data_IF_511133321600
#
_entry.id   IF_511133321600
#
_cell.length_a   1.000
_cell.length_b   1.000
_cell.length_c   1.000
_cell.angle_alpha   90.00
_cell.angle_beta   90.00
_cell.angle_gamma   90.00
#
_symmetry.space_group_name_H-M   'P 1'
#
loop_
_entity.id
_entity.type
_entity.pdbx_description
1 polymer ?
#
# COMPACT_ATOMS: atom_id res chain seq x y z
N UNK A 1 19.70 13.73 -25.19
CA UNK A 1 18.99 12.38 -26.31
C UNK A 1 19.55 11.48 -25.89
N UNK A 2 19.06 10.58 -24.51
CA UNK A 2 19.79 9.31 -23.79
C UNK A 2 19.71 8.34 -24.51
N UNK A 3 20.57 7.82 -25.76
CA UNK A 3 20.59 6.44 -26.88
C UNK A 3 20.47 5.17 -25.64
N UNK A 4 19.65 4.31 -26.51
CA UNK A 4 19.01 3.23 -26.10
C UNK A 4 20.21 2.11 -26.20
N UNK A 5 20.42 2.04 -24.77
CA UNK A 5 21.34 0.84 -24.30
C UNK A 5 21.55 -0.58 -25.22
N UNK A 6 21.75 -0.31 -26.47
CA UNK A 6 21.76 -1.94 -27.21
C UNK A 6 22.83 -2.89 -26.48
N UNK A 7 22.07 -3.59 -26.15
CA UNK A 7 22.94 -5.14 -25.47
C UNK A 7 22.92 -5.28 -23.61
N UNK A 8 21.32 -4.95 -23.39
CA UNK A 8 21.23 -6.41 -22.35
C UNK A 8 20.51 -7.56 -22.67
N UNK A 9 21.11 -8.79 -22.49
CA UNK A 9 20.93 -10.31 -22.45
C UNK A 9 19.39 -10.29 -21.46
N UNK A 10 18.59 -10.10 -21.90
CA UNK A 10 17.12 -10.22 -21.29
C UNK A 10 17.31 -11.78 -20.75
N UNK A 11 17.97 -12.20 -19.49
CA UNK A 11 18.01 -13.66 -18.57
C UNK A 11 16.23 -13.92 -18.94
N UNK A 12 15.08 -13.42 -18.62
CA UNK A 12 14.01 -13.52 -18.20
C UNK A 12 12.91 -13.48 -19.65
N UNK A 13 11.87 -14.60 -20.18
CA UNK A 13 11.40 -14.58 -20.95
C UNK A 13 9.67 -13.88 -20.52
N UNK A 14 9.40 -13.04 -21.72
CA UNK A 14 7.94 -12.38 -21.66
C UNK A 14 7.12 -13.12 -20.56
N UNK A 15 7.01 -14.31 -20.56
CA UNK A 15 6.05 -15.60 -20.14
C UNK A 15 6.26 -15.59 -18.79
N UNK A 16 7.78 -15.69 -18.12
CA UNK A 16 8.18 -15.52 -16.61
C UNK A 16 7.69 -13.67 -16.18
N UNK A 17 8.39 -13.17 -16.97
CA UNK A 17 7.97 -11.24 -16.37
C UNK A 17 6.45 -11.29 -16.28
N UNK A 18 5.49 -11.79 -17.10
CA UNK A 18 4.13 -12.10 -16.77
C UNK A 18 3.96 -12.61 -15.37
N UNK A 19 4.18 -14.02 -15.08
CA UNK A 19 4.17 -14.70 -13.86
C UNK A 19 4.79 -13.63 -12.50
N UNK A 20 5.93 -12.91 -12.40
CA UNK A 20 6.30 -12.16 -11.73
C UNK A 20 5.17 -10.86 -11.48
N UNK A 21 4.51 -10.67 -12.35
CA UNK A 21 3.37 -9.69 -12.43
C UNK A 21 2.43 -10.04 -11.78
N UNK A 22 1.94 -11.35 -11.77
CA UNK A 22 0.64 -11.94 -11.10
C UNK A 22 0.87 -12.09 -10.22
N UNK A 23 2.19 -12.96 -9.72
CA UNK A 23 2.13 -13.49 -8.77
C UNK A 23 2.25 -11.78 -7.05
N UNK A 24 2.73 -10.76 -7.94
CA UNK A 24 3.01 -9.86 -7.05
C UNK A 24 1.40 -8.89 -7.13
N UNK A 25 0.62 -9.22 -8.07
CA UNK A 25 -0.31 -8.72 -7.61
C UNK A 25 -1.62 -9.73 -6.93
N UNK A 26 -1.51 -10.48 -6.90
CA UNK A 26 -2.05 -11.72 -5.96
C UNK A 26 -2.50 -11.19 -4.78
N UNK A 27 -1.04 -11.19 -4.15
CA UNK A 27 -0.86 -10.74 -2.81
C UNK A 27 0.31 -9.52 -2.97
N UNK A 28 -0.41 -7.94 -2.58
CA UNK A 28 0.76 -7.11 -2.96
C UNK A 28 1.49 -6.74 -1.68
N UNK A 29 1.74 -7.85 -0.65
CA UNK A 29 2.77 -7.73 0.24
C UNK A 29 3.81 -8.47 0.19
N UNK A 30 4.10 -9.49 -1.24
CA UNK A 30 4.71 -10.35 -1.37
C UNK A 30 6.23 -9.19 -2.16
N UNK A 31 7.35 -9.73 -1.36
CA UNK A 31 8.37 -8.95 -1.41
C UNK A 31 9.07 -9.72 -3.16
N UNK A 32 9.95 -9.18 -3.87
CA UNK A 32 10.45 -9.16 -4.74
C UNK A 32 11.11 -10.67 -4.39
N UNK A 33 11.86 -10.97 -3.09
CA UNK A 33 12.80 -12.43 -3.08
C UNK A 33 11.94 -13.57 -2.80
N UNK A 34 10.67 -12.99 -2.27
CA UNK A 34 9.47 -13.99 -2.35
C UNK A 34 9.12 -14.49 -3.62
N UNK A 35 8.71 -13.56 -4.48
CA UNK A 35 8.41 -14.09 -5.94
C UNK A 35 9.80 -14.71 -6.71
N UNK A 36 10.99 -14.55 -6.06
CA UNK A 36 12.05 -15.49 -6.62
C UNK A 36 11.85 -16.62 -6.44
N UNK A 37 11.68 -16.83 -5.18
CA UNK A 37 11.76 -18.05 -4.45
C UNK A 37 10.45 -19.17 -4.87
N UNK A 38 9.77 -17.94 -4.90
CA UNK A 38 8.58 -18.91 -5.99
C UNK A 38 8.85 -19.07 -7.10
N UNK A 39 9.03 -18.34 -7.88
CA UNK A 39 9.49 -18.78 -9.06
C UNK A 39 10.82 -20.00 -9.17
N UNK A 40 11.29 -20.01 -8.25
CA UNK A 40 12.32 -21.07 -8.45
C UNK A 40 11.88 -22.24 -8.04
N UNK A 41 10.62 -22.42 -7.26
CA UNK A 41 10.44 -23.95 -6.76
C UNK A 41 9.44 -24.22 -8.09
N UNK A 42 8.86 -23.10 -8.58
CA UNK A 42 7.92 -23.26 -10.02
C UNK A 42 8.33 -24.00 -11.08
N UNK A 43 9.37 -23.34 -11.34
CA UNK A 43 10.79 -23.14 -12.74
C UNK A 43 11.95 -24.22 -12.53
N UNK A 44 12.20 -24.16 -11.39
CA UNK A 44 13.58 -24.73 -11.12
C UNK A 44 14.68 -23.73 -11.33
N UNK A 45 14.38 -22.70 -12.20
CA UNK A 45 14.82 -21.60 -13.01
C UNK A 45 16.04 -20.74 -11.27
N UNK A 46 16.86 -20.46 -11.38
CA UNK A 46 17.24 -19.46 -10.03
C UNK A 46 17.44 -18.33 -10.44
N UNK A 47 17.06 -16.73 -10.12
CA UNK A 47 16.45 -15.52 -10.86
C UNK A 47 17.08 -14.73 -9.34
N UNK A 48 17.77 -13.49 -9.51
CA UNK A 48 18.32 -12.68 -8.53
C UNK A 48 17.27 -11.67 -8.41
N UNK A 49 16.69 -11.30 -6.61
CA UNK A 49 15.91 -10.36 -6.19
C UNK A 49 16.16 -8.99 -7.37
N UNK A 50 17.46 -8.29 -7.82
CA UNK A 50 17.42 -7.43 -8.81
C UNK A 50 17.03 -7.43 -9.40
N UNK A 51 16.73 -8.51 -10.94
CA UNK A 51 16.14 -9.14 -11.66
C UNK A 51 14.35 -8.93 -11.55
N UNK A 52 13.94 -9.80 -10.71
CA UNK A 52 12.46 -9.85 -10.40
C UNK A 52 12.22 -8.41 -9.65
N UNK A 53 12.58 -7.38 -9.06
CA UNK A 53 12.18 -6.17 -8.84
C UNK A 53 12.21 -5.38 -10.05
N UNK A 54 13.23 -5.05 -10.66
CA UNK A 54 13.20 -4.40 -12.45
C UNK A 54 12.31 -4.61 -12.91
N UNK A 55 12.07 -5.93 -13.54
CA UNK A 55 10.85 -6.40 -13.78
C UNK A 55 9.38 -6.08 -13.17
N UNK A 56 9.14 -6.38 -11.98
CA UNK A 56 8.06 -5.93 -11.20
C UNK A 56 8.40 -4.26 -11.67
N UNK A 57 9.13 -3.57 -11.24
CA UNK A 57 9.23 -1.82 -12.05
C UNK A 57 8.42 -1.86 -13.33
N UNK A 58 8.76 -2.54 -14.30
CA UNK A 58 8.67 -2.52 -15.54
C UNK A 58 7.20 -2.61 -15.92
N UNK A 59 6.59 -3.40 -15.18
CA UNK A 59 4.77 -3.48 -15.34
C UNK A 59 4.32 -2.84 -14.45
N UNK A 60 4.91 -1.48 -13.81
CA UNK A 60 4.55 -0.49 -12.89
C UNK A 60 4.47 -0.90 -11.60
N UNK A 61 4.82 -1.59 -11.09
CA UNK A 61 4.59 -2.35 -9.66
C UNK A 61 5.43 -1.84 -8.48
N UNK A 62 5.00 -0.76 -7.85
CA UNK A 62 5.58 -0.39 -6.86
C UNK A 62 5.11 -0.67 -5.65
N UNK A 63 6.51 -0.24 -4.20
CA UNK A 63 6.18 -0.99 -3.16
C UNK A 63 5.23 -0.12 -2.48
N UNK A 64 3.86 0.03 -2.12
CA UNK A 64 2.51 0.81 -1.45
C UNK A 64 3.77 1.64 -0.48
N UNK A 65 3.31 3.11 -0.08
CA UNK A 65 3.69 3.22 1.24
C UNK A 65 2.23 2.95 2.23
N UNK A 66 2.63 2.17 3.40
CA UNK A 66 1.67 1.79 3.98
C UNK A 66 1.12 2.91 5.05
N UNK A 67 -0.24 2.94 4.54
CA UNK A 67 -1.31 4.05 5.54
C UNK A 67 -1.30 3.63 7.23
N UNK A 68 -1.39 4.62 7.92
CA UNK A 68 -1.61 4.33 9.41
C UNK A 68 -2.37 4.20 9.61
N UNK A 69 -3.31 3.54 10.04
CA UNK A 69 -4.64 3.51 10.20
C UNK A 69 -4.95 2.93 11.74
N UNK A 70 -6.06 3.59 12.65
CA UNK A 70 -6.26 3.13 13.69
C UNK A 70 -7.20 1.45 13.10
N UNK A 71 -6.28 0.09 14.08
CA UNK A 71 -6.96 -1.14 13.93
C UNK A 71 -8.77 -1.48 14.45
N UNK A 72 -9.25 -1.29 13.69
CA UNK A 72 -10.79 -2.00 14.02
C UNK A 72 -11.12 -3.11 14.39
N UNK A 73 -11.39 -3.47 15.43
CA UNK A 73 -12.14 -4.58 16.13
C UNK A 73 -12.92 -4.88 15.57
N UNK A 74 -13.69 -5.98 15.31
CA UNK A 74 -14.73 -7.05 14.68
C UNK A 74 -15.93 -6.31 14.94
N UNK A 75 -16.17 -5.34 16.22
CA UNK A 75 -17.36 -5.52 17.03
C UNK A 75 -17.00 -3.93 16.30
N UNK A 76 -16.13 -2.83 16.37
CA UNK A 76 -16.04 -1.54 15.84
C UNK A 76 -16.85 -1.16 14.64
N UNK A 77 -16.33 -2.67 13.46
CA UNK A 77 -16.43 -2.63 12.27
C UNK A 77 -18.25 -2.45 11.94
N UNK A 78 -18.74 -3.64 12.66
CA UNK A 78 -19.92 -4.05 12.36
C UNK A 78 -20.97 -2.60 13.35
N UNK A 79 -20.40 -2.17 14.29
CA UNK A 79 -21.48 -1.07 14.57
C UNK A 79 -21.05 0.08 13.81
N UNK A 80 -19.76 0.08 12.80
CA UNK A 80 -19.67 1.54 12.25
C UNK A 80 -20.31 1.18 11.41
N UNK A 81 -20.67 0.20 10.62
CA UNK A 81 -21.34 -0.48 9.29
C UNK A 81 -22.65 0.08 9.38
N UNK A 82 -23.47 -0.68 10.48
CA UNK A 82 -24.34 -0.42 11.41
C UNK A 82 -25.14 1.09 10.83
N UNK A 83 -24.35 1.99 11.88
CA UNK A 83 -24.23 3.32 12.00
C UNK A 83 -24.63 3.76 10.36
N UNK A 84 -23.73 3.98 9.69
CA UNK A 84 -23.77 4.02 8.50
C UNK A 84 -24.87 3.77 7.61
N UNK A 85 -25.41 2.15 7.48
CA UNK A 85 -26.57 1.98 7.19
C UNK A 85 -27.91 2.73 7.65
N UNK A 86 -27.99 2.82 9.15
CA UNK A 86 -28.72 3.57 9.39
C UNK A 86 -29.38 4.97 9.17
N UNK A 87 -28.39 5.78 9.10
CA UNK A 87 -28.18 7.02 8.55
C UNK A 87 -27.47 7.58 7.03
N UNK A 88 -27.91 6.10 6.51
CA UNK A 88 -27.44 6.49 4.71
C UNK A 88 -28.63 7.36 4.08
N UNK A 89 -29.39 7.53 4.25
CA UNK A 89 -30.89 7.56 3.59
C UNK A 89 -31.12 9.38 4.46
N UNK A 90 -29.84 9.70 5.74
CA UNK A 90 -30.46 10.79 6.26
C UNK A 90 -30.37 12.13 5.18
N UNK A 91 -31.38 13.04 5.23
CA UNK A 91 -31.27 14.46 4.98
C UNK A 91 -30.25 15.61 5.69
N UNK A 92 -29.94 16.80 4.89
CA UNK A 92 -29.34 17.79 5.38
C UNK A 92 -29.57 18.36 6.44
N UNK A 93 -31.26 18.34 6.62
CA UNK A 93 -32.03 18.71 7.47
C UNK A 93 -31.59 17.44 8.52
N UNK A 94 -31.67 16.69 8.64
CA UNK A 94 -31.53 15.52 9.64
C UNK A 94 -29.88 15.91 10.36
N UNK A 95 -29.21 16.15 9.32
CA UNK A 95 -27.65 16.16 9.79
C UNK A 95 -27.57 17.79 10.69
N UNK A 96 -28.37 18.72 10.16
CA UNK A 96 -28.80 19.50 11.17
C UNK A 96 -28.54 19.60 12.19
N UNK A 97 -29.70 18.96 12.90
CA UNK A 97 -30.04 18.73 13.77
C UNK A 97 -28.76 17.95 14.91
N UNK A 98 -27.85 17.12 14.44
CA UNK A 98 -26.51 16.73 15.35
C UNK A 98 -25.77 17.65 15.62
N UNK A 99 -25.49 17.60 16.75
CA UNK A 99 -24.05 18.26 17.37
C UNK A 99 -23.00 17.37 17.31
N UNK A 100 -21.98 17.89 16.56
CA UNK A 100 -20.95 17.02 16.20
C UNK A 100 -19.68 18.03 17.26
N UNK A 101 -19.07 16.84 18.79
CA UNK A 101 -18.16 17.72 19.28
C UNK A 101 -17.12 16.51 19.65
N UNK A 102 -15.48 16.92 19.35
CA UNK A 102 -14.32 16.01 19.49
C UNK A 102 -13.62 16.94 20.12
N UNK A 103 -12.80 16.11 20.47
CA UNK A 103 -11.40 17.02 21.58
C UNK A 103 -10.57 16.95 21.06
N UNK A 104 -9.27 17.82 20.69
CA UNK A 104 -7.81 17.71 20.57
C UNK A 104 -6.96 18.53 21.37
N UNK A 105 -5.84 17.43 21.76
CA UNK A 105 -4.88 18.07 22.45
C UNK A 105 -3.42 18.91 21.90
N UNK A 106 -3.14 19.94 22.49
CA UNK A 106 -2.33 20.76 21.81
C UNK A 106 -1.56 20.87 22.48
N UNK A 107 -0.13 20.91 22.10
CA UNK A 107 0.78 21.14 23.36
C UNK A 107 1.66 22.76 23.75
N UNK A 108 1.34 22.97 24.54
CA UNK A 108 1.79 24.83 24.68
C UNK A 108 3.47 24.66 24.75
N UNK A 109 4.28 25.06 23.83
CA UNK A 109 5.75 25.72 24.35
C UNK A 109 6.00 26.83 25.18
N UNK A 110 6.19 26.95 26.16
CA UNK A 110 6.63 27.82 26.90
C UNK A 110 8.34 28.34 26.52
N UNK A 111 8.14 29.07 25.37
CA UNK A 111 9.28 29.73 25.34
C UNK A 111 9.79 30.71 26.34
N UNK A 112 10.60 29.50 27.71
CA UNK A 112 11.33 30.77 28.30
C UNK A 112 12.24 31.83 27.71
N UNK A 113 12.10 32.94 27.73
CA UNK A 113 12.73 33.89 27.51
C UNK A 113 13.15 34.49 28.41
N UNK A 114 14.54 33.95 29.00
CA UNK A 114 15.49 34.38 29.89
C UNK A 114 15.79 35.77 29.47
N UNK A 115 14.77 36.99 30.44
CA UNK A 115 15.40 38.31 29.95
C UNK A 115 16.25 38.63 31.20
N UNK A 116 17.95 38.45 30.63
CA UNK A 116 19.10 39.55 30.76
C UNK A 116 19.56 39.81 32.14
#
# INVERSE_FOLDING_TARGET
MCSRRHGEVVSTTPAEDRYFVLSANWNRRTTAQQVANQFLAASGKQISRKTVARRLRGGGLYAPRPVVCVSLTRQHRTARLQWCREHHNWTEQDWACVLFSDEIRFSVCHRIVDAN
#
